data_IF_460775779334
#
_entry.id   IF_460775779334
#
_cell.length_a   1.000
_cell.length_b   1.000
_cell.length_c   1.000
_cell.angle_alpha   90.00
_cell.angle_beta   90.00
_cell.angle_gamma   90.00
#
_symmetry.space_group_name_H-M   'P 1'
#
loop_
_entity.id
_entity.type
_entity.pdbx_description
1 polymer ?
#
# COMPACT_ATOMS: atom_id res chain seq x y z
N UNK A 1 -21.30 7.05 11.97
CA UNK A 1 -20.25 7.04 11.02
C UNK A 1 -19.06 7.04 11.91
N UNK A 2 -18.00 6.29 11.44
CA UNK A 2 -16.41 6.73 11.64
C UNK A 2 -16.00 7.82 11.30
N UNK A 3 -15.45 8.46 11.83
CA UNK A 3 -14.47 9.68 12.00
C UNK A 3 -13.62 9.27 11.10
N UNK A 4 -12.41 10.32 10.14
CA UNK A 4 -11.42 10.32 9.89
C UNK A 4 -10.50 11.54 10.68
N UNK A 5 -9.20 10.75 10.59
CA UNK A 5 -7.89 11.76 10.58
C UNK A 5 -8.00 12.42 9.68
N UNK A 6 -7.57 13.80 10.24
CA UNK A 6 -7.33 15.07 9.53
C UNK A 6 -5.73 15.43 9.44
N UNK A 7 -5.08 14.77 8.69
CA UNK A 7 -3.70 14.41 7.97
C UNK A 7 -3.25 15.87 8.12
N UNK A 8 -2.46 16.50 9.37
CA UNK A 8 -1.68 17.83 9.77
C UNK A 8 -0.09 17.37 8.85
N UNK A 9 0.47 18.65 7.86
CA UNK A 9 1.95 18.43 7.97
C UNK A 9 2.91 17.73 8.99
N UNK A 10 2.99 17.96 10.07
CA UNK A 10 3.30 17.37 11.58
C UNK A 10 3.15 15.74 11.80
N UNK A 11 2.02 15.69 11.75
CA UNK A 11 1.43 14.42 11.46
C UNK A 11 2.27 13.33 10.32
N UNK A 12 1.57 13.86 9.62
CA UNK A 12 2.37 13.11 7.95
C UNK A 12 3.59 12.83 7.86
N UNK A 13 4.85 14.01 8.30
CA UNK A 13 5.95 13.56 8.67
C UNK A 13 6.05 12.52 9.97
N UNK A 14 5.55 12.79 10.90
CA UNK A 14 5.91 11.81 12.14
C UNK A 14 5.96 10.85 11.82
N UNK A 15 4.24 10.36 10.88
CA UNK A 15 4.74 8.95 10.51
C UNK A 15 5.38 8.41 9.61
N UNK A 16 5.66 9.07 8.30
CA UNK A 16 6.91 9.38 7.40
C UNK A 16 8.04 8.42 8.67
N UNK A 17 8.39 9.60 8.93
CA UNK A 17 10.05 8.71 9.80
C UNK A 17 9.50 7.90 10.48
N UNK A 18 8.25 7.41 11.29
CA UNK A 18 8.24 6.46 11.92
C UNK A 18 8.41 5.02 11.19
N UNK A 19 7.61 5.01 9.96
CA UNK A 19 7.70 3.74 9.00
C UNK A 19 9.13 3.90 7.90
N UNK A 20 9.53 4.85 7.84
CA UNK A 20 10.85 4.68 6.65
C UNK A 20 11.87 3.48 7.17
N UNK A 21 12.21 3.48 8.57
CA UNK A 21 12.95 2.09 8.89
C UNK A 21 12.31 0.96 8.40
N UNK A 22 11.27 0.67 8.84
CA UNK A 22 10.25 -0.54 8.18
C UNK A 22 10.14 -1.37 7.16
N UNK A 23 10.05 0.26 5.90
CA UNK A 23 10.07 0.00 4.82
C UNK A 23 11.29 -0.31 4.62
N UNK A 24 12.30 0.26 5.41
CA UNK A 24 13.82 -0.18 4.83
C UNK A 24 14.30 -2.08 4.79
N UNK A 25 13.38 -2.21 6.36
CA UNK A 25 14.09 -3.45 6.43
C UNK A 25 12.95 -4.55 5.98
N UNK A 26 11.96 -4.20 5.66
CA UNK A 26 10.95 -5.00 4.39
C UNK A 26 11.85 -4.74 2.95
N UNK A 27 12.36 -4.02 2.70
CA UNK A 27 12.99 -3.97 1.37
C UNK A 27 14.11 -4.89 1.26
N UNK A 28 15.26 -4.80 2.68
CA UNK A 28 16.19 -5.64 2.90
C UNK A 28 16.04 -6.82 2.97
N UNK A 29 14.64 -7.58 2.98
CA UNK A 29 14.36 -8.86 3.64
C UNK A 29 14.32 -9.51 2.75
N UNK A 30 13.43 -8.90 1.88
CA UNK A 30 13.66 -9.15 0.19
C UNK A 30 14.49 -8.95 -0.84
N UNK A 31 15.72 -8.62 -0.32
CA UNK A 31 16.77 -8.19 -1.68
C UNK A 31 15.74 -7.21 -2.93
N UNK A 32 15.04 -6.15 -2.46
CA UNK A 32 14.68 -5.13 -3.36
C UNK A 32 15.93 -4.46 -4.07
N UNK A 33 15.70 -4.30 -5.41
CA UNK A 33 16.85 -3.27 -6.20
C UNK A 33 16.69 -1.80 -6.08
N UNK A 34 16.40 -1.42 -5.02
CA UNK A 34 15.86 -0.33 -4.32
C UNK A 34 17.68 0.08 -3.35
N UNK A 35 17.50 1.21 -3.11
CA UNK A 35 18.65 1.94 -1.77
C UNK A 35 17.73 1.56 -0.25
N UNK A 36 18.64 0.84 0.13
CA UNK A 36 18.57 0.91 1.78
C UNK A 36 19.84 1.38 2.70
N UNK A 37 19.21 2.22 3.52
CA UNK A 37 18.08 2.60 3.95
C UNK A 37 17.56 3.31 3.25
N UNK A 38 16.05 3.33 3.12
CA UNK A 38 15.31 4.16 2.60
C UNK A 38 14.79 5.45 3.01
N UNK A 39 15.94 6.77 2.67
CA UNK A 39 15.70 8.08 3.24
C UNK A 39 14.76 8.98 2.97
N UNK A 40 14.30 9.83 3.39
CA UNK A 40 13.26 11.26 3.02
C UNK A 40 13.59 11.71 1.31
N UNK A 41 15.13 11.25 0.86
CA UNK A 41 14.97 11.81 -0.03
C UNK A 41 14.68 11.10 -0.92
N UNK A 42 14.82 9.59 -0.93
CA UNK A 42 14.17 8.96 -2.26
C UNK A 42 12.78 8.55 -1.97
N UNK A 43 12.31 9.71 -1.04
CA UNK A 43 10.72 9.52 -1.24
C UNK A 43 9.87 10.90 -1.98
N UNK A 44 9.14 9.92 -3.06
CA UNK A 44 8.66 11.35 -4.49
C UNK A 44 7.29 11.68 -3.49
N UNK A 45 6.59 10.67 -3.08
CA UNK A 45 5.42 11.08 -2.62
C UNK A 45 5.27 10.26 -0.85
N UNK A 46 4.42 11.03 -0.75
CA UNK A 46 3.96 10.02 0.93
C UNK A 46 2.31 10.40 1.15
N UNK A 47 1.63 9.68 1.65
CA UNK A 47 -0.04 9.62 1.78
C UNK A 47 -0.49 8.84 3.04
N UNK A 48 -0.54 9.37 4.10
CA UNK A 48 -1.36 9.15 5.39
C UNK A 48 -3.38 9.30 5.99
N UNK A 49 -3.33 8.88 6.61
CA UNK A 49 -4.81 8.86 6.88
C UNK A 49 -5.26 7.71 7.05
N UNK A 50 -7.00 8.01 7.89
CA UNK A 50 -7.83 6.83 7.38
C UNK A 50 -9.05 6.52 8.52
N UNK A 51 -9.67 6.03 8.54
CA UNK A 51 -11.12 5.81 9.44
C UNK A 51 -10.60 5.39 10.63
N UNK A 52 -10.97 6.54 11.48
CA UNK A 52 -11.16 6.09 13.02
C UNK A 52 -12.51 5.21 13.40
N UNK A 53 -11.78 3.81 13.63
CA UNK A 53 -13.43 3.82 14.23
C UNK A 53 -13.39 3.16 15.83
N UNK A 54 -14.62 3.87 16.13
CA UNK A 54 -15.02 4.01 17.52
C UNK A 54 -14.32 2.66 18.40
N UNK A 55 -13.96 2.43 19.33
CA UNK A 55 -13.56 1.01 20.14
C UNK A 55 -12.50 0.31 19.65
N UNK A 56 -12.10 0.67 18.45
CA UNK A 56 -10.49 0.00 18.08
C UNK A 56 -9.34 0.91 17.96
N UNK A 57 -8.29 0.77 18.07
CA UNK A 57 -6.79 1.21 18.36
C UNK A 57 -6.42 2.19 16.98
N UNK A 58 -6.62 3.56 16.78
CA UNK A 58 -6.25 3.86 15.38
C UNK A 58 -4.94 3.12 14.98
N UNK A 59 -5.51 3.27 13.54
CA UNK A 59 -4.33 1.92 12.24
C UNK A 59 -3.59 3.63 11.72
N UNK A 60 -2.37 3.08 12.03
CA UNK A 60 -1.65 3.92 11.46
C UNK A 60 -1.29 3.44 10.36
N UNK A 61 -1.69 4.26 9.32
CA UNK A 61 -1.83 3.91 7.75
C UNK A 61 -0.56 4.97 6.76
N UNK A 62 0.46 4.32 6.06
CA UNK A 62 1.20 5.12 4.89
C UNK A 62 1.16 4.71 3.83
N UNK A 63 0.79 5.19 2.99
CA UNK A 63 1.36 4.88 1.30
C UNK A 63 2.53 5.74 0.70
N UNK A 64 3.84 4.75 0.38
CA UNK A 64 4.73 5.69 0.21
C UNK A 64 5.24 5.63 -1.46
N UNK A 65 5.46 6.15 -1.93
CA UNK A 65 5.81 6.00 -3.46
C UNK A 65 7.49 6.91 -3.45
N UNK A 66 8.26 5.88 -3.78
CA UNK A 66 9.71 6.50 -4.24
C UNK A 66 10.25 7.08 -5.49
N UNK A 67 11.08 7.87 -5.90
CA UNK A 67 11.72 8.80 -7.00
C UNK A 67 11.94 7.62 -7.97
N UNK A 68 12.46 6.27 -7.71
CA UNK A 68 12.68 5.45 -8.68
C UNK A 68 10.86 4.39 -9.35
N UNK A 69 9.82 5.00 -8.47
CA UNK A 69 8.59 4.55 -8.81
C UNK A 69 8.21 3.00 -7.81
N UNK A 70 9.15 3.05 -7.18
CA UNK A 70 8.66 1.51 -6.45
C UNK A 70 7.87 2.24 -5.23
N UNK A 71 6.65 1.28 -4.72
CA UNK A 71 5.72 1.59 -3.93
C UNK A 71 4.93 0.68 -2.60
N UNK A 72 4.81 1.26 -1.61
CA UNK A 72 4.84 0.63 -0.43
C UNK A 72 3.49 0.99 -0.09
N UNK A 73 2.41 -0.08 0.41
CA UNK A 73 1.59 0.18 1.70
C UNK A 73 2.26 -0.52 3.06
N UNK A 74 1.28 0.51 3.87
CA UNK A 74 1.67 0.00 5.52
C UNK A 74 0.02 0.18 5.95
N UNK A 75 -0.06 -1.07 6.67
CA UNK A 75 -1.31 -1.03 7.39
C UNK A 75 -1.60 -1.78 8.68
N UNK A 76 -2.55 -1.73 9.79
CA UNK A 76 -2.34 -3.01 10.43
C UNK A 76 -1.63 -3.47 10.97
N UNK A 77 -0.21 -2.95 10.97
CA UNK A 77 0.99 -2.80 12.38
C UNK A 77 2.14 -3.77 10.88
N UNK A 78 1.54 -3.48 9.50
CA UNK A 78 2.86 -4.10 8.83
C UNK A 78 2.74 -3.83 7.37
N UNK A 79 3.47 -4.41 6.94
CA UNK A 79 3.88 -3.89 5.24
C UNK A 79 2.75 -4.38 4.05
N UNK A 80 1.79 -4.49 4.04
CA UNK A 80 0.43 -5.14 3.44
C UNK A 80 1.11 -5.51 2.20
N UNK A 81 1.59 -4.60 1.13
CA UNK A 81 2.10 -4.70 -0.12
C UNK A 81 3.12 -3.62 -0.62
N UNK A 82 3.65 -4.08 -1.62
CA UNK A 82 4.95 -3.04 -2.43
C UNK A 82 4.53 -3.51 -3.84
N UNK A 83 4.91 -2.95 -4.72
CA UNK A 83 5.08 -2.71 -5.68
C UNK A 83 6.16 -2.16 -7.03
N UNK A 84 6.61 -2.99 -7.36
CA UNK A 84 7.92 -2.59 -8.47
C UNK A 84 6.96 -1.66 -9.71
N UNK A 85 8.00 -0.52 -10.03
CA UNK A 85 7.80 0.50 -10.96
C UNK A 85 7.17 -0.47 -12.30
N UNK A 86 7.54 -1.43 -12.66
CA UNK A 86 7.52 -2.30 -13.74
C UNK A 86 6.76 -4.10 -12.91
N UNK A 87 5.34 -3.93 -13.17
CA UNK A 87 4.37 -4.66 -12.90
C UNK A 87 3.43 -5.01 -14.28
N UNK A 88 3.20 -6.28 -15.05
CA UNK A 88 2.61 -6.70 -15.90
C UNK A 88 0.88 -6.16 -15.80
N UNK A 89 0.54 -7.10 -14.25
CA UNK A 89 -0.47 -7.49 -14.04
C UNK A 89 -1.54 -5.82 -13.39
N UNK A 90 -0.53 -4.81 -12.87
CA UNK A 90 -0.94 -3.54 -13.08
C UNK A 90 -0.91 -2.47 -13.91
N UNK A 91 -0.27 -2.47 -15.10
CA UNK A 91 -0.80 -1.97 -16.52
C UNK A 91 -1.69 -1.73 -17.36
N UNK A 92 -2.14 -0.59 -17.18
CA UNK A 92 -3.42 -0.11 -17.59
C UNK A 92 -3.17 0.41 -18.97
N UNK A 93 -1.94 0.60 -19.39
CA UNK A 93 -1.76 1.03 -20.61
C UNK A 93 -1.68 -0.03 -21.56
N UNK A 94 -2.39 -0.29 -23.06
CA UNK A 94 -2.49 -1.64 -23.94
C UNK A 94 -1.35 -1.36 -24.57
N UNK A 95 -0.61 -0.03 -24.94
CA UNK A 95 0.67 0.12 -25.92
C UNK A 95 1.46 -0.27 -25.23
N UNK A 96 2.04 -0.14 -23.90
CA UNK A 96 3.18 -0.90 -23.39
C UNK A 96 3.10 -2.18 -23.13
N UNK A 97 2.01 -2.99 -23.68
CA UNK A 97 2.46 -4.27 -23.42
C UNK A 97 3.37 -4.82 -24.30
N UNK A 98 3.92 -4.20 -25.39
CA UNK A 98 5.32 -4.71 -25.99
C UNK A 98 6.27 -4.27 -25.32
N UNK A 99 6.16 -3.71 -24.23
CA UNK A 99 7.60 -3.95 -23.43
C UNK A 99 7.67 -4.76 -22.20
N UNK A 100 6.58 -5.37 -21.65
CA UNK A 100 6.45 -6.67 -20.91
C UNK A 100 6.83 -7.45 -21.64
N UNK A 101 7.21 -7.92 -22.99
CA UNK A 101 7.57 -9.09 -23.79
C UNK A 101 8.98 -9.65 -23.38
N UNK A 102 9.40 -11.01 -23.24
CA UNK A 102 10.58 -11.48 -22.79
C UNK A 102 10.45 -12.94 -22.82
N UNK A 103 11.53 -13.71 -22.37
CA UNK A 103 11.99 -14.78 -22.15
C UNK A 103 11.68 -15.81 -21.35
N UNK A 104 10.88 -16.52 -21.02
CA UNK A 104 10.42 -17.49 -19.98
C UNK A 104 11.33 -18.52 -19.14
N UNK A 105 12.05 -17.49 -18.23
CA UNK A 105 13.37 -18.37 -17.67
C UNK A 105 13.11 -19.28 -16.28
N UNK A 106 11.82 -18.86 -16.28
CA UNK A 106 11.21 -19.72 -14.75
C UNK A 106 9.71 -20.69 -15.11
N UNK A 107 9.96 -21.58 -14.22
CA UNK A 107 8.66 -22.43 -14.17
C UNK A 107 7.73 -22.13 -13.16
N UNK A 108 6.74 -22.86 -13.57
CA UNK A 108 5.50 -22.30 -12.62
C UNK A 108 5.62 -23.15 -11.32
N UNK A 109 6.50 -24.05 -11.10
CA UNK A 109 7.01 -24.46 -9.91
C UNK A 109 7.99 -23.56 -9.09
N UNK A 110 8.91 -23.22 -9.51
CA UNK A 110 10.17 -22.18 -9.27
C UNK A 110 9.40 -21.23 -8.75
N UNK A 111 8.58 -20.05 -9.58
CA UNK A 111 7.72 -19.43 -9.10
C UNK A 111 6.71 -19.06 -7.49
N UNK A 112 6.43 -20.53 -7.40
CA UNK A 112 5.29 -20.93 -6.09
C UNK A 112 6.56 -20.68 -5.13
N UNK A 113 7.64 -21.69 -5.25
CA UNK A 113 8.51 -21.44 -4.32
C UNK A 113 9.50 -19.94 -3.66
N UNK A 114 9.73 -19.12 -4.92
CA UNK A 114 9.89 -17.68 -4.61
C UNK A 114 9.09 -17.06 -4.33
N UNK A 115 7.27 -17.32 -4.40
CA UNK A 115 6.32 -16.79 -3.04
C UNK A 115 6.56 -17.23 -1.45
N UNK A 116 6.99 -18.17 -1.92
CA UNK A 116 6.76 -19.02 -0.33
C UNK A 116 8.38 -18.75 0.23
N UNK A 117 9.27 -18.80 0.01
CA UNK A 117 10.46 -17.84 0.40
C UNK A 117 10.28 -16.33 0.67
N UNK A 118 9.75 -15.96 -0.23
CA UNK A 118 9.35 -14.12 0.14
C UNK A 118 8.72 -14.23 1.43
N UNK A 119 7.35 -14.56 1.22
CA UNK A 119 6.88 -15.07 2.74
C UNK A 119 7.32 -15.25 3.87
N UNK A 120 8.57 -16.68 3.77
CA UNK A 120 9.13 -16.67 4.93
C UNK A 120 10.80 -15.50 5.87
N UNK A 121 11.08 -15.02 4.20
CA UNK A 121 11.68 -14.24 4.93
C UNK A 121 11.56 -12.89 5.66
N UNK A 122 9.81 -12.42 5.15
CA UNK A 122 9.08 -11.67 5.96
C UNK A 122 8.92 -11.81 7.41
N UNK A 123 8.91 -12.86 7.59
CA UNK A 123 8.28 -13.65 8.85
C UNK A 123 6.68 -13.76 8.99
N UNK A 124 6.50 -14.15 7.84
CA UNK A 124 4.87 -14.15 7.34
C UNK A 124 4.46 -15.19 7.51
N UNK A 125 4.71 -16.71 6.94
CA UNK A 125 5.03 -17.88 6.22
C UNK A 125 4.07 -18.39 7.58
N UNK A 126 4.50 -18.25 8.97
CA UNK A 126 3.92 -19.63 9.82
C UNK A 126 2.62 -18.47 10.29
N UNK A 127 2.48 -17.56 10.12
CA UNK A 127 0.93 -16.37 10.52
C UNK A 127 0.03 -17.35 9.23
N UNK A 128 0.54 -17.54 7.66
CA UNK A 128 -0.35 -17.54 6.96
C UNK A 128 -0.35 -18.85 6.53
N UNK A 129 -0.98 -20.09 7.26
CA UNK A 129 -0.28 -21.52 6.80
C UNK A 129 -0.86 -21.60 5.60
N UNK A 130 -2.48 -21.33 5.43
CA UNK A 130 -2.89 -21.58 4.07
C UNK A 130 -1.88 -21.44 2.57
N UNK A 131 -0.89 -20.84 2.88
CA UNK A 131 0.01 -20.20 1.63
C UNK A 131 1.15 -21.28 1.27
N UNK A 132 1.34 -22.17 1.80
CA UNK A 132 1.54 -23.42 1.58
C UNK A 132 1.02 -24.55 1.12
N UNK A 133 -0.17 -24.36 0.86
CA UNK A 133 -0.69 -25.18 0.15
C UNK A 133 -0.85 -24.98 -1.26
N UNK A 134 -1.27 -25.45 -2.03
CA UNK A 134 -1.60 -24.75 -3.70
C UNK A 134 -2.32 -23.99 -3.76
N UNK A 135 -1.77 -22.68 -4.77
CA UNK A 135 -2.28 -21.51 -4.98
C UNK A 135 -4.08 -21.71 -5.28
N UNK A 136 -4.91 -20.52 -4.92
CA UNK A 136 -6.17 -21.02 -5.60
C UNK A 136 -6.35 -20.50 -6.42
N UNK A 137 -5.57 -19.29 -7.28
CA UNK A 137 -5.23 -18.97 -8.93
C UNK A 137 -4.31 -18.55 -8.75
N UNK A 138 -3.83 -19.02 -10.13
CA UNK A 138 -2.31 -19.20 -11.24
C UNK A 138 -2.82 -18.61 -11.96
N UNK A 139 -1.97 -17.56 -12.68
CA UNK A 139 -2.03 -17.43 -14.00
C UNK A 139 -0.57 -16.79 -14.87
N UNK A 140 -0.90 -17.22 -16.43
CA UNK A 140 0.70 -17.05 -17.03
C UNK A 140 1.34 -18.50 -17.04
N UNK A 141 2.66 -18.61 -18.07
CA UNK A 141 2.65 -17.05 -18.39
C UNK A 141 1.75 -16.83 -20.16
N UNK A 142 1.52 -15.58 -20.60
CA UNK A 142 0.66 -15.27 -21.66
C UNK A 142 1.36 -15.43 -22.80
N UNK A 143 0.57 -15.57 -23.97
CA UNK A 143 1.04 -15.16 -25.23
C UNK A 143 0.27 -13.69 -25.99
N UNK A 144 1.03 -12.91 -26.24
CA UNK A 144 0.61 -11.20 -26.63
C UNK A 144 1.16 -11.39 -28.20
N UNK A 145 0.66 -11.19 -29.43
CA UNK A 145 0.78 -11.39 -30.75
C UNK A 145 2.01 -12.33 -31.01
N UNK A 146 2.00 -13.44 -30.66
CA UNK A 146 3.09 -14.94 -30.64
C UNK A 146 4.07 -14.53 -30.13
N UNK A 147 4.34 -13.70 -29.27
CA UNK A 147 5.18 -13.25 -28.21
C UNK A 147 5.04 -13.58 -26.79
N UNK A 148 5.87 -13.70 -25.97
CA UNK A 148 5.93 -14.61 -24.87
C UNK A 148 5.94 -13.40 -23.72
N UNK A 149 4.97 -13.62 -22.78
CA UNK A 149 4.55 -12.31 -21.54
C UNK A 149 5.08 -13.05 -20.49
N UNK A 150 6.24 -13.13 -19.83
CA UNK A 150 7.20 -14.38 -19.04
C UNK A 150 6.42 -13.24 -17.37
N UNK A 151 5.21 -13.51 -17.21
CA UNK A 151 4.80 -13.05 -16.04
C UNK A 151 3.95 -13.98 -15.42
N UNK A 152 3.75 -13.98 -14.02
CA UNK A 152 3.21 -14.92 -13.40
C UNK A 152 1.86 -14.21 -12.32
N UNK A 153 1.20 -14.58 -11.69
CA UNK A 153 0.31 -14.03 -10.96
C UNK A 153 -0.47 -15.31 -9.73
N UNK A 154 0.09 -15.50 -8.70
CA UNK A 154 -0.48 -16.41 -7.67
C UNK A 154 -1.00 -15.51 -6.05
N UNK A 155 -1.92 -16.29 -6.57
CA UNK A 155 -2.87 -16.34 -5.25
C UNK A 155 -3.59 -17.08 -4.35
N UNK A 156 -3.47 -16.78 -3.21
CA UNK A 156 -4.23 -17.74 -2.40
C UNK A 156 -5.62 -16.95 -1.04
N UNK A 157 -6.47 -17.28 -1.44
CA UNK A 157 -7.79 -17.16 -1.35
C UNK A 157 -8.30 -18.15 -0.24
N UNK A 158 -8.56 -17.33 1.30
CA UNK A 158 -9.50 -18.55 2.04
C UNK A 158 -10.37 -17.66 2.75
N UNK A 159 -11.37 -18.38 3.96
CA UNK A 159 -12.00 -17.67 4.90
C UNK A 159 -11.99 -18.27 6.30
N UNK A 160 -11.94 -17.14 7.02
CA UNK A 160 -11.89 -18.15 8.68
C UNK A 160 -13.13 -17.66 9.35
N UNK A 161 -14.06 -17.86 9.15
CA UNK A 161 -15.31 -17.65 10.10
C UNK A 161 -15.80 -16.51 8.89
N UNK A 162 -16.40 -15.41 8.84
CA UNK A 162 -16.59 -14.12 8.12
C UNK A 162 -15.90 -13.56 7.61
N UNK A 163 -14.28 -13.99 8.28
CA UNK A 163 -13.14 -12.81 7.92
C UNK A 163 -12.45 -13.56 6.16
N UNK A 164 -12.67 -13.05 5.40
CA UNK A 164 -11.65 -13.39 4.12
C UNK A 164 -9.96 -13.01 4.05
N UNK A 165 -9.59 -13.80 3.45
CA UNK A 165 -8.17 -13.36 3.61
C UNK A 165 -7.97 -13.78 2.16
N UNK A 166 -6.50 -12.90 2.04
CA UNK A 166 -5.79 -12.68 0.56
C UNK A 166 -4.30 -13.08 0.25
N UNK A 167 -3.80 -13.43 -0.41
CA UNK A 167 -1.82 -13.13 -0.79
C UNK A 167 -1.63 -13.19 -2.11
N UNK A 168 -1.24 -12.23 -2.37
CA UNK A 168 -1.12 -12.11 -4.34
C UNK A 168 0.58 -11.93 -4.29
N UNK A 169 1.17 -12.68 -5.43
CA UNK A 169 2.39 -11.93 -5.84
C UNK A 169 2.62 -11.96 -7.23
N UNK A 170 3.03 -11.28 -8.13
CA UNK A 170 3.39 -10.98 -9.39
C UNK A 170 4.66 -11.48 -9.85
N UNK A 171 5.17 -11.48 -10.72
CA UNK A 171 6.83 -11.97 -10.33
C UNK A 171 6.79 -11.52 -12.14
N UNK A 172 7.83 -11.53 -12.21
CA UNK A 172 8.83 -11.00 -13.43
C UNK A 172 9.62 -13.15 -13.59
N UNK A 173 9.07 -13.33 -14.44
CA UNK A 173 9.49 -14.87 -14.56
C UNK A 173 11.38 -14.67 -15.91
N UNK A 174 11.31 -13.58 -16.45
CA UNK A 174 12.34 -13.42 -17.21
C UNK A 174 13.67 -13.16 -16.23
N UNK A 175 13.08 -12.31 -15.42
CA UNK A 175 13.85 -11.41 -13.76
C UNK A 175 14.31 -12.23 -12.74
N UNK A 176 13.32 -13.33 -12.93
CA UNK A 176 13.42 -14.29 -11.36
C UNK A 176 12.65 -13.30 -10.17
N UNK A 177 12.00 -12.20 -10.43
CA UNK A 177 11.80 -11.22 -9.63
C UNK A 177 10.09 -11.09 -9.23
N UNK A 178 10.11 -10.98 -7.96
CA UNK A 178 8.85 -10.74 -7.40
C UNK A 178 8.74 -8.97 -7.99
N UNK A 179 7.65 -8.49 -8.34
CA UNK A 179 6.97 -7.23 -8.90
C UNK A 179 6.02 -6.45 -8.20
N UNK A 180 5.45 -7.81 -7.52
CA UNK A 180 4.41 -7.19 -6.81
C UNK A 180 4.02 -8.59 -5.50
N UNK A 181 3.47 -7.74 -4.33
CA UNK A 181 3.51 -8.28 -3.29
C UNK A 181 1.60 -8.14 -2.36
N UNK A 182 0.91 -8.75 -2.41
CA UNK A 182 -0.17 -7.90 -1.65
C UNK A 182 -0.74 -8.73 -0.50
N UNK A 183 -1.16 -8.60 0.70
CA UNK A 183 -1.80 -9.35 1.57
C UNK A 183 -2.66 -8.95 2.28
N UNK A 184 -4.27 -9.83 2.41
CA UNK A 184 -5.29 -8.98 3.39
C UNK A 184 -5.39 -9.93 4.63
N UNK A 185 -4.83 -10.00 5.08
CA UNK A 185 -4.97 -11.14 6.58
C UNK A 185 -5.14 -10.58 8.01
N UNK A 186 -6.50 -10.52 8.87
CA UNK A 186 -6.30 -10.14 10.16
C UNK A 186 -5.01 -11.17 11.02
N UNK A 187 -4.22 -12.26 10.51
CA UNK A 187 -3.30 -12.82 11.11
C UNK A 187 -1.97 -12.11 11.40
N UNK A 188 -2.04 -11.07 10.29
CA UNK A 188 -0.27 -10.21 10.23
C UNK A 188 -0.84 -9.58 10.95
N UNK A 189 -2.10 -8.90 11.74
CA UNK A 189 -2.49 -7.51 12.60
C UNK A 189 -1.50 -7.35 14.01
N UNK A 190 -0.66 -6.32 13.92
CA UNK A 190 0.36 -6.27 14.94
C UNK A 190 0.25 -4.56 15.49
N UNK A 191 0.94 -4.74 16.45
CA UNK A 191 0.58 -2.90 16.92
C UNK A 191 1.60 -2.17 16.26
N UNK A 192 1.14 -0.92 15.88
CA UNK A 192 1.80 -0.13 15.23
C UNK A 192 3.13 0.48 15.78
N UNK A 193 3.78 1.11 14.48
CA UNK A 193 4.65 1.94 15.66
C UNK A 193 4.17 2.88 16.34
N UNK A 194 4.80 4.01 17.42
CA UNK A 194 4.29 5.13 18.04
C UNK A 194 4.23 5.99 17.38
N UNK A 195 3.53 6.20 17.52
CA UNK A 195 3.31 7.91 16.45
C UNK A 195 3.71 8.83 18.09
N UNK A 196 4.79 9.63 17.76
CA UNK A 196 4.82 10.80 18.86
C UNK A 196 3.71 11.94 18.79
N UNK A 197 2.55 12.22 17.81
CA UNK A 197 1.90 13.44 17.66
C UNK A 197 0.67 12.34 17.42
N UNK A 198 -0.44 13.05 18.22
CA UNK A 198 -1.59 12.56 18.34
C UNK A 198 -2.60 13.18 16.67
N UNK A 199 -3.11 12.46 16.34
CA UNK A 199 -3.65 12.66 15.09
C UNK A 199 -4.90 14.07 15.62
N UNK A 200 -4.77 14.64 14.97
CA UNK A 200 -6.11 15.45 15.19
C UNK A 200 -7.73 14.82 13.73
N UNK A 201 -8.49 14.71 14.62
CA UNK A 201 -9.78 14.00 14.12
C UNK A 201 -10.59 15.21 12.89
N UNK A 202 -11.21 14.99 12.28
CA UNK A 202 -11.88 15.46 11.02
C UNK A 202 -12.70 16.66 11.69
N UNK A 203 -13.42 15.81 12.56
CA UNK A 203 -14.66 16.52 13.38
C UNK A 203 -14.01 17.29 14.60
N UNK A 204 -12.95 17.04 15.01
CA UNK A 204 -12.29 18.45 16.09
C UNK A 204 -12.12 19.51 15.28
N UNK A 205 -11.45 19.15 14.19
CA UNK A 205 -10.55 20.08 13.47
C UNK A 205 -12.12 21.15 12.82
N UNK A 206 -13.12 20.34 12.05
CA UNK A 206 -14.04 21.20 11.53
C UNK A 206 -14.69 21.75 12.95
N UNK A 207 -14.85 21.17 13.81
CA UNK A 207 -15.47 22.33 14.84
C UNK A 207 -14.48 23.59 15.37
N UNK A 208 -12.82 23.35 15.15
CA UNK A 208 -11.91 24.42 15.12
C UNK A 208 -12.62 25.61 14.25
N UNK A 209 -12.41 25.25 12.88
CA UNK A 209 -12.61 26.41 11.94
C UNK A 209 -13.79 26.98 11.62
N UNK A 210 -14.97 25.87 12.18
CA UNK A 210 -16.49 26.39 12.52
C UNK A 210 -16.66 27.61 13.60
N UNK A 211 -15.97 27.24 14.69
CA UNK A 211 -15.78 28.12 15.99
C UNK A 211 -15.27 28.82 15.93
N UNK A 212 -13.89 29.16 15.29
CA UNK A 212 -12.73 30.50 14.75
C UNK A 212 -13.51 30.97 13.68
N UNK A 213 -14.45 30.71 13.32
CA UNK A 213 -15.46 31.97 11.91
C UNK A 213 -17.05 31.91 12.83
N UNK A 214 -16.33 32.86 13.93
CA UNK A 214 -17.68 34.37 13.62
C UNK A 214 -17.55 34.88 12.43
N UNK A 215 -18.18 34.34 11.94
CA UNK A 215 -18.56 34.69 10.48
C UNK A 215 -19.19 36.21 11.00
N UNK A 216 -18.43 37.38 10.95
CA UNK A 216 -19.24 38.62 10.76
C UNK A 216 -19.92 38.64 9.92
N UNK A 217 -20.90 38.66 9.76
CA UNK A 217 -22.08 38.40 8.73
C UNK A 217 -22.23 40.08 8.65
N UNK A 218 -21.39 41.16 8.00
CA UNK A 218 -21.84 42.62 7.60
C UNK A 218 -22.74 42.17 6.64
N UNK A 219 -23.96 42.96 7.05
CA UNK A 219 -24.88 43.01 6.64
C UNK A 219 -24.46 43.94 5.31
N UNK A 220 -25.39 43.11 4.37
CA UNK A 220 -25.10 44.13 3.04
C UNK A 220 -24.88 45.84 3.32
N UNK A 221 -24.69 46.44 3.00
CA UNK A 221 -24.85 48.03 3.26
C UNK A 221 -26.32 48.07 2.34
N UNK A 222 -26.94 49.05 3.25
CA UNK A 222 -28.46 49.60 2.53
C UNK A 222 -28.37 49.82 1.24
N UNK A 223 -29.01 49.42 0.66
CA UNK A 223 -29.53 49.63 -0.97
C UNK A 223 -30.23 51.16 -0.80
N UNK A 224 -29.39 52.33 -1.47
CA UNK A 224 -29.66 53.52 -1.45
C UNK A 224 -30.60 53.25 -2.67
N UNK A 225 -31.71 53.68 -2.23
CA UNK A 225 -32.67 54.42 -3.14
C UNK A 225 -32.23 55.08 -3.94
N UNK A 226 -33.03 55.24 -5.11
CA UNK A 226 -32.62 56.48 -5.72
C UNK A 226 -33.76 57.48 -5.07
N UNK A 227 -33.57 58.98 -5.62
CA UNK A 227 -33.98 60.03 -5.10
C UNK A 227 -35.72 60.14 -5.84
N UNK A 228 -36.54 60.67 -5.26
CA UNK A 228 -37.82 60.97 -6.07
C UNK A 228 -37.56 61.61 -7.30
#
# INVERSE_FOLDING_TARGET
MPDWIHVTVEYSNAVLVALLPIFSDFAKKLDLPIPTPITSEHVQRFVTGGPVIPGYPIDVRGYLILTNGWRFWYSLGHVDSFEAPRNYFTEQDPDRVAEYVGSLNMTRREAVALAREMLKRMGYAEKLPQTSKRPTKFDGPFKWRGQTLPYYRIEWEWNTGTQFHYVEFNIDAQKKQVTKFACASTNLCAKPPEIGVKPELRSEYLKRVREGKQIYQRDPPPERLPPP
#
